data_IF_879155682360
#
_entry.id   IF_879155682360
#
_cell.length_a   1.000
_cell.length_b   1.000
_cell.length_c   1.000
_cell.angle_alpha   90.00
_cell.angle_beta   90.00
_cell.angle_gamma   90.00
#
_symmetry.space_group_name_H-M   'P 1'
#
loop_
_entity.id
_entity.type
_entity.pdbx_description
1 polymer ?
#
# COMPACT_ATOMS: atom_id res chain seq x y z
N UNK A 1 -9.88 15.08 49.09
CA UNK A 1 -8.35 15.34 49.10
C UNK A 1 -7.80 13.91 48.00
N UNK A 2 -8.26 12.93 48.27
CA UNK A 2 -8.20 11.58 47.40
C UNK A 2 -8.09 11.65 45.93
N UNK A 3 -9.50 12.23 45.47
CA UNK A 3 -9.63 12.09 44.08
C UNK A 3 -8.45 12.77 42.79
N UNK A 4 -8.59 14.38 44.04
CA UNK A 4 -7.60 14.93 43.20
C UNK A 4 -6.24 14.52 42.89
N UNK A 5 -5.47 13.99 44.09
CA UNK A 5 -4.26 13.74 43.77
C UNK A 5 -4.09 12.23 43.32
N UNK A 6 -5.05 11.43 43.29
CA UNK A 6 -5.12 10.14 42.13
C UNK A 6 -5.17 10.39 40.97
N UNK A 7 -5.79 12.03 40.18
CA UNK A 7 -5.83 12.30 39.21
C UNK A 7 -4.44 12.61 38.73
N UNK A 8 -4.09 13.34 39.83
CA UNK A 8 -2.65 14.30 39.58
C UNK A 8 -1.29 13.33 38.87
N UNK A 9 -1.31 11.98 39.93
CA UNK A 9 -0.74 10.94 39.88
C UNK A 9 -0.76 10.19 38.83
N UNK A 10 -1.98 9.87 38.44
CA UNK A 10 -2.36 9.05 36.92
C UNK A 10 -1.38 9.88 35.45
N UNK A 11 -2.31 11.43 35.99
CA UNK A 11 -1.46 12.05 34.78
C UNK A 11 -0.14 12.36 34.60
N UNK A 12 0.50 12.66 35.92
CA UNK A 12 2.16 12.37 36.13
C UNK A 12 2.63 11.35 35.56
N UNK A 13 1.97 9.74 35.74
CA UNK A 13 2.49 8.38 35.27
C UNK A 13 1.81 8.72 33.43
N UNK A 14 0.97 8.84 33.62
CA UNK A 14 1.20 8.96 31.88
C UNK A 14 1.88 10.01 31.01
N UNK A 15 1.85 11.58 31.56
CA UNK A 15 3.39 12.10 31.03
C UNK A 15 4.71 11.69 31.24
N UNK A 16 5.49 10.75 32.44
CA UNK A 16 6.60 10.24 32.45
C UNK A 16 6.54 9.14 31.46
N UNK A 17 5.73 7.79 31.10
CA UNK A 17 5.55 6.77 30.09
C UNK A 17 5.75 7.57 28.89
N UNK A 18 5.00 8.74 28.56
CA UNK A 18 4.88 9.48 27.29
C UNK A 18 6.56 9.94 26.91
N UNK A 19 6.68 10.67 27.80
CA UNK A 19 8.20 11.30 27.71
C UNK A 19 9.44 9.98 27.69
N UNK A 20 9.28 9.20 28.13
CA UNK A 20 9.77 8.28 28.25
C UNK A 20 10.13 6.98 27.05
N UNK A 21 8.66 6.98 26.61
CA UNK A 21 8.22 6.72 24.57
C UNK A 21 9.08 7.58 23.65
N UNK A 22 9.27 8.85 24.15
CA UNK A 22 9.34 9.44 23.08
C UNK A 22 11.19 9.24 23.25
N UNK A 23 11.83 9.10 24.28
CA UNK A 23 12.98 9.24 24.71
C UNK A 23 13.70 7.94 23.96
N UNK A 24 13.01 6.74 24.10
CA UNK A 24 13.47 5.47 23.36
C UNK A 24 13.02 5.82 21.90
N UNK A 25 12.17 6.02 21.44
CA UNK A 25 12.15 6.58 20.26
C UNK A 25 13.24 6.58 19.54
N UNK A 26 13.51 8.03 19.95
CA UNK A 26 14.56 9.06 19.05
C UNK A 26 15.99 8.15 19.60
N UNK A 27 16.26 7.18 20.73
CA UNK A 27 17.20 6.61 21.02
C UNK A 27 17.48 5.74 19.48
N UNK A 28 16.27 4.73 19.57
CA UNK A 28 16.13 3.85 18.73
C UNK A 28 16.64 4.32 17.11
N UNK A 29 16.54 5.99 16.71
CA UNK A 29 16.14 6.13 15.24
C UNK A 29 17.88 6.93 15.00
N UNK A 30 18.56 6.70 16.17
CA UNK A 30 19.88 7.93 16.40
C UNK A 30 20.93 6.69 16.33
N UNK A 31 20.75 5.92 17.71
CA UNK A 31 21.89 5.12 18.64
C UNK A 31 22.24 4.06 17.89
N UNK A 32 23.48 3.78 17.07
CA UNK A 32 24.72 2.89 16.39
C UNK A 32 24.60 3.19 14.66
N UNK A 33 23.93 4.31 14.68
CA UNK A 33 23.81 4.74 13.34
C UNK A 33 25.06 5.63 13.00
N UNK A 34 25.74 5.11 12.06
CA UNK A 34 26.65 5.44 11.41
C UNK A 34 26.31 7.00 10.78
N UNK A 35 26.26 8.35 11.43
CA UNK A 35 25.61 9.45 10.78
C UNK A 35 26.63 10.35 10.06
N UNK A 36 27.60 10.08 10.64
CA UNK A 36 28.75 11.26 9.84
C UNK A 36 29.94 10.03 9.09
N UNK A 37 30.06 8.90 9.31
CA UNK A 37 30.75 8.06 8.34
C UNK A 37 31.04 8.44 7.34
N UNK A 38 31.90 8.94 6.40
CA UNK A 38 32.28 9.38 5.03
C UNK A 38 31.81 8.61 3.98
N UNK A 39 32.26 7.00 4.72
CA UNK A 39 31.62 5.70 4.10
C UNK A 39 30.32 5.20 3.75
N UNK A 40 29.69 5.56 4.58
CA UNK A 40 27.93 6.39 3.89
C UNK A 40 27.46 7.29 3.31
N UNK A 41 25.99 6.62 2.38
CA UNK A 41 25.40 8.05 1.70
C UNK A 41 25.18 9.07 3.09
N UNK A 42 25.18 10.11 2.22
CA UNK A 42 24.54 11.53 3.41
C UNK A 42 23.09 11.27 4.33
N UNK A 43 22.90 11.71 5.72
CA UNK A 43 21.75 11.28 6.44
C UNK A 43 21.27 12.69 6.25
N UNK A 44 20.18 12.53 5.25
CA UNK A 44 19.30 13.59 4.80
C UNK A 44 18.23 13.89 6.14
N UNK A 45 18.38 13.17 7.44
CA UNK A 45 16.73 13.49 7.75
C UNK A 45 16.68 12.01 8.56
N UNK A 46 15.58 12.22 9.42
CA UNK A 46 14.34 10.79 9.47
C UNK A 46 12.94 10.28 8.49
N UNK A 47 13.16 8.74 8.55
CA UNK A 47 11.41 9.20 8.07
C UNK A 47 10.36 9.54 8.49
N UNK A 48 10.48 10.10 9.45
CA UNK A 48 9.22 10.94 9.61
C UNK A 48 9.03 12.74 9.51
N UNK A 49 10.61 13.14 8.98
CA UNK A 49 10.81 14.02 7.82
C UNK A 49 9.68 14.34 6.81
N UNK A 50 9.42 13.37 6.48
CA UNK A 50 8.46 13.07 5.14
C UNK A 50 7.06 13.51 5.62
N UNK A 51 6.67 13.53 6.67
CA UNK A 51 5.41 13.80 7.01
C UNK A 51 4.83 14.99 7.18
N UNK A 52 5.96 16.20 6.94
CA UNK A 52 5.97 17.23 6.74
C UNK A 52 5.52 17.48 5.44
N UNK A 53 6.05 16.62 4.23
CA UNK A 53 5.65 16.58 2.83
C UNK A 53 4.71 15.97 2.10
N UNK A 54 3.51 15.50 3.69
CA UNK A 54 2.83 14.50 3.03
C UNK A 54 1.84 14.61 1.91
N UNK A 55 1.62 15.81 1.31
CA UNK A 55 0.85 15.83 0.32
C UNK A 55 1.48 16.17 -0.90
N UNK A 56 2.78 16.40 -0.81
CA UNK A 56 4.34 16.60 -1.68
C UNK A 56 5.36 15.86 -1.89
N UNK A 57 4.90 14.02 -1.25
CA UNK A 57 6.05 13.02 -1.01
C UNK A 57 7.12 13.37 -1.92
N UNK A 58 6.06 13.28 -3.60
CA UNK A 58 7.20 12.85 -4.76
C UNK A 58 7.95 14.23 -4.93
N UNK A 59 7.31 15.12 -5.06
CA UNK A 59 8.02 16.89 -5.23
C UNK A 59 9.03 16.48 -4.16
N UNK A 60 9.16 16.54 -3.06
CA UNK A 60 10.05 17.00 -2.17
C UNK A 60 11.17 15.92 -2.55
N UNK A 61 11.10 14.22 -2.81
CA UNK A 61 11.94 13.11 -3.26
C UNK A 61 13.06 13.93 -3.97
N UNK A 62 11.71 14.06 -5.21
CA UNK A 62 12.64 15.16 -6.22
C UNK A 62 13.43 16.21 -6.51
N UNK A 63 13.38 17.14 -5.30
CA UNK A 63 13.89 18.11 -5.15
C UNK A 63 15.28 17.36 -4.47
N UNK A 64 15.22 16.38 -3.30
CA UNK A 64 16.33 15.74 -2.73
C UNK A 64 17.28 15.09 -4.11
N UNK A 65 16.35 14.64 -4.19
CA UNK A 65 16.99 13.96 -5.87
C UNK A 65 18.08 14.84 -6.99
N UNK A 66 17.61 15.72 -6.98
CA UNK A 66 17.75 16.60 -7.60
C UNK A 66 19.36 16.89 -6.58
N UNK A 67 19.26 17.15 -5.88
CA UNK A 67 20.96 17.60 -5.02
C UNK A 67 21.86 16.53 -4.67
N UNK A 68 21.37 15.12 -4.65
CA UNK A 68 22.17 14.09 -4.09
C UNK A 68 21.29 13.37 -4.90
N UNK A 69 22.38 12.30 -5.30
CA UNK A 69 21.75 11.01 -6.38
C UNK A 69 21.62 9.83 -4.86
N UNK A 70 22.37 9.77 -4.08
CA UNK A 70 22.16 8.49 -2.89
C UNK A 70 22.29 9.32 -1.41
N UNK A 71 20.78 8.64 -0.55
CA UNK A 71 20.76 9.41 0.79
C UNK A 71 20.15 8.43 1.53
N UNK A 72 20.10 8.62 3.11
CA UNK A 72 20.02 7.81 3.86
C UNK A 72 18.83 8.64 4.77
N UNK A 73 17.41 7.80 5.27
CA UNK A 73 16.82 8.85 5.57
C UNK A 73 16.71 7.49 7.49
N UNK A 74 17.20 8.32 8.52
CA UNK A 74 16.92 7.38 9.94
C UNK A 74 15.65 6.93 9.86
N UNK A 75 15.54 5.00 10.77
CA UNK A 75 14.07 4.91 11.13
C UNK A 75 14.47 4.26 12.62
N UNK A 76 13.53 4.11 12.84
CA UNK A 76 13.98 3.24 14.56
C UNK A 76 14.73 2.31 14.68
N UNK A 77 14.48 1.33 13.47
CA UNK A 77 15.10 -0.12 13.65
C UNK A 77 15.91 -0.06 12.26
N UNK A 78 15.78 0.71 11.23
CA UNK A 78 16.87 0.47 10.20
C UNK A 78 17.22 1.67 9.79
N UNK A 79 17.93 2.05 8.57
CA UNK A 79 17.87 3.32 7.66
C UNK A 79 17.26 2.64 6.33
N UNK A 80 16.42 3.56 6.02
CA UNK A 80 16.83 3.56 4.49
C UNK A 80 17.15 4.32 3.54
N UNK A 81 17.71 3.77 2.54
CA UNK A 81 18.60 4.15 1.38
C UNK A 81 17.67 4.53 0.51
N UNK A 82 17.70 5.73 -0.43
CA UNK A 82 16.65 6.23 -1.40
C UNK A 82 18.18 7.06 -2.78
N UNK A 83 17.84 6.02 -3.52
CA UNK A 83 19.02 6.00 -4.55
C UNK A 83 17.75 6.18 -5.91
N UNK A 84 18.75 7.48 -6.77
CA UNK A 84 18.39 7.32 -8.24
C UNK A 84 19.75 7.43 -9.14
N UNK A 85 20.85 6.66 -8.70
CA UNK A 85 21.72 6.63 -8.78
C UNK A 85 21.85 5.12 -10.25
N UNK A 86 22.04 4.96 -11.24
CA UNK A 86 21.94 4.00 -12.21
C UNK A 86 22.37 2.68 -11.69
N UNK A 87 23.71 2.99 -11.11
CA UNK A 87 24.56 2.15 -11.06
C UNK A 87 24.21 1.33 -9.74
N UNK A 88 23.62 1.94 -8.69
CA UNK A 88 22.95 1.49 -7.76
C UNK A 88 21.86 0.78 -7.81
N UNK A 89 20.87 1.07 -8.98
CA UNK A 89 19.40 0.70 -9.15
C UNK A 89 20.05 -0.79 -10.17
N UNK A 90 21.24 -0.51 -11.01
CA UNK A 90 21.65 -1.93 -11.73
C UNK A 90 22.09 -3.29 -10.86
N UNK A 91 22.57 -2.69 -10.18
CA UNK A 91 23.47 -3.36 -8.84
C UNK A 91 22.02 -4.58 -7.89
N UNK A 92 21.41 -3.89 -7.76
CA UNK A 92 19.88 -3.81 -7.11
C UNK A 92 19.15 -4.88 -7.42
N UNK A 93 18.80 -4.09 -8.64
CA UNK A 93 17.89 -5.11 -9.21
C UNK A 93 18.32 -5.92 -10.64
N UNK A 94 19.46 -6.06 -10.88
CA UNK A 94 19.95 -7.09 -12.09
C UNK A 94 21.05 -7.82 -11.31
N UNK A 95 22.05 -7.09 -10.50
CA UNK A 95 23.39 -7.91 -10.92
C UNK A 95 23.38 -8.95 -9.64
N UNK A 96 22.55 -8.00 -8.20
CA UNK A 96 22.56 -9.02 -7.28
C UNK A 96 21.60 -9.07 -6.36
N UNK A 97 20.20 -8.88 -7.04
CA UNK A 97 18.73 -9.22 -7.19
C UNK A 97 18.15 -10.03 -5.94
N UNK A 98 19.45 -11.36 -6.06
CA UNK A 98 18.97 -12.59 -4.93
C UNK A 98 19.10 -11.89 -2.99
N UNK A 99 20.23 -11.06 -3.26
CA UNK A 99 20.19 -10.54 -2.34
C UNK A 99 19.37 -8.81 -1.35
N UNK A 100 18.51 -8.57 -2.53
CA UNK A 100 17.71 -7.60 -1.85
C UNK A 100 16.34 -8.05 -2.12
N UNK A 101 15.75 -8.13 -0.75
CA UNK A 101 14.77 -8.52 -0.44
C UNK A 101 13.27 -7.86 -0.18
N UNK A 102 12.20 -7.26 -0.53
CA UNK A 102 11.20 -6.82 0.89
C UNK A 102 11.84 -6.94 1.83
N UNK A 103 11.84 -7.89 2.63
CA UNK A 103 12.27 -8.27 3.70
C UNK A 103 11.30 -7.81 4.99
N UNK A 104 11.27 -8.08 5.99
CA UNK A 104 10.73 -8.96 7.01
C UNK A 104 9.89 -7.93 7.77
N UNK A 105 10.35 -6.46 7.50
CA UNK A 105 9.47 -5.38 8.19
C UNK A 105 8.37 -5.34 6.77
N UNK A 106 8.69 -4.93 5.86
CA UNK A 106 7.91 -5.13 5.12
C UNK A 106 6.71 -6.11 4.83
N UNK A 107 7.00 -7.43 4.74
CA UNK A 107 6.08 -8.67 5.00
C UNK A 107 4.87 -8.24 5.93
N UNK A 108 5.82 -7.24 7.34
CA UNK A 108 4.78 -7.32 8.47
C UNK A 108 3.61 -6.34 8.12
N UNK A 109 4.50 -5.57 6.85
CA UNK A 109 3.32 -4.52 7.54
C UNK A 109 2.47 -4.96 6.22
N UNK A 110 2.40 -5.49 5.04
CA UNK A 110 1.45 -6.01 3.57
C UNK A 110 0.64 -6.97 4.48
N UNK A 111 1.42 -7.91 4.91
CA UNK A 111 0.74 -9.21 5.23
C UNK A 111 -0.87 -9.56 5.57
N UNK A 112 -1.02 -8.42 6.16
CA UNK A 112 -2.82 -8.55 7.18
C UNK A 112 -3.69 -8.28 5.39
N UNK A 113 -3.13 -7.14 4.57
CA UNK A 113 -3.74 -7.29 3.74
C UNK A 113 -3.84 -7.89 2.17
N UNK A 114 -2.23 -8.25 2.14
CA UNK A 114 -1.74 -9.05 1.06
C UNK A 114 -1.65 -11.08 1.34
N UNK A 115 -1.76 -10.70 2.93
CA UNK A 115 -1.59 -12.26 2.85
C UNK A 115 -0.76 -13.00 2.63
N UNK A 116 0.29 -13.97 1.86
CA UNK A 116 1.44 -14.29 1.58
C UNK A 116 1.74 -14.06 -0.14
N UNK A 117 0.63 -13.15 -0.62
CA UNK A 117 0.49 -12.84 -1.68
C UNK A 117 1.40 -12.16 -2.41
N UNK A 118 1.85 -12.20 -4.00
CA UNK A 118 2.88 -11.62 -4.69
C UNK A 118 3.78 -10.55 -4.38
N UNK A 119 2.77 -9.57 -3.43
CA UNK A 119 3.36 -8.09 -3.17
C UNK A 119 3.81 -8.43 -1.82
N UNK A 120 3.78 -9.30 -1.19
CA UNK A 120 4.11 -9.34 0.17
C UNK A 120 5.65 -10.12 1.06
N UNK A 121 5.45 -11.12 -0.04
CA UNK A 121 6.31 -12.30 0.35
C UNK A 121 7.74 -12.29 -0.56
N UNK A 122 8.34 -13.25 -0.32
CA UNK A 122 10.07 -13.22 -0.90
C UNK A 122 10.59 -14.36 -0.93
N UNK A 123 11.74 -14.95 -1.72
CA UNK A 123 12.20 -16.21 -2.06
C UNK A 123 11.79 -17.33 -2.70
N UNK A 124 11.47 -18.47 -2.84
CA UNK A 124 10.95 -19.43 -3.26
C UNK A 124 9.13 -19.41 -3.38
N UNK A 125 8.72 -18.78 -2.59
CA UNK A 125 7.28 -18.90 -2.18
C UNK A 125 6.97 -17.62 -3.45
N UNK A 126 7.40 -17.07 -3.62
CA UNK A 126 7.61 -15.49 -4.18
C UNK A 126 7.66 -15.41 -5.98
N UNK A 127 8.77 -16.51 -6.15
CA UNK A 127 9.28 -17.34 -7.37
C UNK A 127 8.05 -17.96 -8.16
N UNK A 128 7.94 -19.00 -6.99
CA UNK A 128 6.30 -19.85 -7.73
C UNK A 128 5.33 -18.76 -7.94
N UNK A 129 4.88 -17.93 -7.30
CA UNK A 129 3.98 -17.07 -7.35
C UNK A 129 3.85 -16.09 -8.77
N UNK A 130 5.34 -15.71 -8.64
CA UNK A 130 5.59 -14.61 -10.08
C UNK A 130 5.82 -15.65 -11.40
N UNK A 131 6.30 -16.84 -11.20
CA UNK A 131 6.49 -17.69 -12.33
C UNK A 131 4.69 -18.12 -12.48
N UNK A 132 3.96 -18.55 -12.23
CA UNK A 132 2.12 -18.71 -12.11
C UNK A 132 1.50 -17.23 -12.68
N UNK A 133 1.86 -15.94 -12.16
CA UNK A 133 1.28 -14.50 -12.67
C UNK A 133 1.86 -14.53 -14.14
N UNK A 134 3.06 -14.84 -13.99
CA UNK A 134 3.74 -14.27 -15.76
C UNK A 134 3.13 -15.02 -16.83
N UNK A 135 2.21 -16.23 -16.51
CA UNK A 135 1.17 -17.07 -17.96
C UNK A 135 0.23 -15.78 -18.32
N UNK A 136 -0.43 -15.33 -17.33
CA UNK A 136 -1.63 -14.60 -17.43
C UNK A 136 -1.01 -12.69 -18.00
N UNK A 137 0.52 -12.54 -17.90
CA UNK A 137 0.52 -11.45 -18.45
C UNK A 137 1.48 -11.84 -19.75
N UNK A 138 1.59 -12.94 -20.20
CA UNK A 138 1.90 -13.13 -21.74
C UNK A 138 1.86 -12.54 -22.67
N UNK A 139 1.90 -12.13 -23.24
CA UNK A 139 1.64 -11.07 -24.98
C UNK A 139 0.42 -11.87 -25.34
N UNK A 140 0.23 -12.94 -26.17
CA UNK A 140 -0.54 -13.92 -26.26
C UNK A 140 -2.09 -13.54 -25.17
N UNK A 141 -2.30 -14.05 -23.92
CA UNK A 141 -2.93 -13.65 -22.48
C UNK A 141 -3.68 -12.37 -22.86
N UNK A 142 -2.79 -11.34 -23.58
CA UNK A 142 -3.02 -9.78 -22.85
C UNK A 142 -3.31 -9.47 -24.50
N UNK A 143 -3.57 -9.71 -25.80
CA UNK A 143 -3.56 -9.72 -26.97
C UNK A 143 -4.99 -10.74 -27.14
N UNK A 144 -5.16 -11.19 -27.37
CA UNK A 144 -6.18 -12.76 -27.33
C UNK A 144 -7.46 -12.21 -26.39
N UNK A 145 -7.01 -11.98 -25.10
CA UNK A 145 -8.23 -11.94 -24.22
C UNK A 145 -8.27 -10.49 -23.51
N UNK A 146 -6.94 -9.86 -22.89
CA UNK A 146 -6.97 -8.54 -22.20
C UNK A 146 -7.29 -7.50 -22.90
N UNK A 147 -6.81 -7.20 -24.18
CA UNK A 147 -7.33 -6.33 -25.17
C UNK A 147 -9.00 -6.03 -25.33
N UNK A 148 -9.53 -7.11 -25.70
CA UNK A 148 -10.97 -7.29 -25.73
C UNK A 148 -11.74 -6.26 -24.57
N UNK A 149 -11.25 -6.93 -23.60
CA UNK A 149 -12.01 -6.33 -22.17
C UNK A 149 -11.20 -5.20 -22.07
N UNK A 150 -10.44 -4.78 -22.73
CA UNK A 150 -9.93 -3.19 -22.52
C UNK A 150 -10.20 -2.48 -23.02
N UNK A 151 -10.51 -2.78 -24.55
CA UNK A 151 -11.43 -1.69 -25.48
C UNK A 151 -13.13 -1.87 -24.84
N UNK A 152 -13.65 -2.71 -24.46
CA UNK A 152 -15.14 -2.44 -24.15
C UNK A 152 -14.98 -1.67 -22.86
N UNK A 153 -13.93 -1.88 -21.69
CA UNK A 153 -13.86 -0.87 -21.07
C UNK A 153 -13.78 0.81 -21.09
N UNK A 154 -12.94 0.78 -22.34
CA UNK A 154 -12.42 2.35 -22.80
C UNK A 154 -14.15 2.72 -23.19
N UNK A 155 -14.69 1.89 -24.38
CA UNK A 155 -16.04 2.20 -24.95
C UNK A 155 -16.94 2.50 -23.54
N UNK A 156 -17.35 1.92 -22.89
CA UNK A 156 -18.00 2.11 -21.82
C UNK A 156 -17.88 3.50 -20.62
N UNK A 157 -16.44 3.42 -20.85
CA UNK A 157 -16.15 5.02 -20.16
C UNK A 157 -16.16 6.30 -21.38
N UNK A 158 -16.01 6.16 -22.56
CA UNK A 158 -16.07 7.05 -23.41
C UNK A 158 -17.72 7.62 -23.34
N UNK A 159 -18.65 6.06 -23.62
CA UNK A 159 -19.97 6.57 -23.36
C UNK A 159 -20.59 7.45 -22.14
N UNK A 160 -19.94 6.92 -20.87
CA UNK A 160 -20.05 7.31 -19.65
C UNK A 160 -19.66 9.26 -19.84
N UNK A 161 -18.63 9.08 -20.18
CA UNK A 161 -18.01 10.83 -20.36
C UNK A 161 -19.25 11.55 -21.63
N UNK A 162 -19.58 10.90 -22.87
CA UNK A 162 -20.74 11.34 -23.66
C UNK A 162 -22.02 11.64 -23.05
N UNK A 163 -22.45 10.50 -21.92
CA UNK A 163 -23.76 11.17 -20.92
C UNK A 163 -23.27 12.73 -20.18
N UNK A 164 -22.15 12.47 -19.47
CA UNK A 164 -21.68 13.64 -18.40
C UNK A 164 -22.04 14.92 -19.47
N UNK A 165 -21.39 14.97 -21.08
CA UNK A 165 -21.12 15.66 -21.91
C UNK A 165 -22.60 16.60 -22.02
N UNK A 166 -23.30 15.52 -22.44
CA UNK A 166 -24.89 16.03 -22.82
C UNK A 166 -25.65 16.63 -21.26
N UNK A 167 -25.08 16.28 -20.25
CA UNK A 167 -26.23 16.77 -19.06
C UNK A 167 -25.62 17.90 -18.48
N UNK A 168 -24.15 18.29 -19.40
CA UNK A 168 -23.36 19.33 -18.43
C UNK A 168 -23.10 19.18 -16.99
N UNK A 169 -22.31 18.05 -16.99
CA UNK A 169 -21.96 17.83 -15.70
C UNK A 169 -20.49 17.73 -15.60
N UNK A 170 -20.48 18.23 -14.67
CA UNK A 170 -19.25 17.62 -13.72
C UNK A 170 -18.24 16.87 -13.03
N UNK A 171 -17.94 15.82 -13.53
CA UNK A 171 -17.36 14.79 -12.76
C UNK A 171 -15.96 14.59 -13.02
N UNK A 172 -15.81 13.33 -12.20
CA UNK A 172 -13.94 13.69 -11.52
C UNK A 172 -13.57 12.10 -12.64
N UNK A 173 -12.24 12.87 -12.99
CA UNK A 173 -11.95 11.75 -14.19
C UNK A 173 -11.48 10.76 -13.17
N UNK A 174 -10.69 10.93 -12.03
CA UNK A 174 -9.41 9.77 -11.69
C UNK A 174 -10.41 8.78 -10.89
N UNK A 175 -11.47 9.18 -10.80
CA UNK A 175 -12.47 7.89 -9.79
C UNK A 175 -13.07 7.11 -11.20
N UNK A 176 -13.67 8.11 -12.61
CA UNK A 176 -13.79 7.03 -13.57
C UNK A 176 -12.72 6.52 -14.11
N UNK A 177 -11.56 6.87 -13.82
CA UNK A 177 -10.44 5.85 -14.76
C UNK A 177 -10.14 4.82 -13.88
N UNK A 178 -10.63 5.12 -12.12
CA UNK A 178 -10.27 4.00 -11.13
C UNK A 178 -11.33 2.98 -11.49
N UNK A 179 -12.82 3.19 -11.81
CA UNK A 179 -13.63 2.39 -11.48
C UNK A 179 -13.60 1.30 -13.48
N UNK A 180 -12.69 2.03 -14.13
CA UNK A 180 -12.79 1.73 -15.98
C UNK A 180 -11.60 0.51 -15.48
N UNK A 181 -10.45 0.78 -14.73
CA UNK A 181 -9.14 0.23 -14.23
C UNK A 181 -9.82 -1.40 -13.54
N UNK A 182 -10.55 -1.22 -12.28
CA UNK A 182 -11.17 -1.97 -11.28
C UNK A 182 -11.98 -2.99 -12.36
N UNK A 183 -12.60 -2.59 -13.10
CA UNK A 183 -13.77 -3.20 -14.54
C UNK A 183 -12.62 -4.24 -14.90
N UNK A 184 -12.04 -3.93 -15.63
CA UNK A 184 -11.00 -4.63 -16.58
C UNK A 184 -9.64 -5.32 -15.44
N UNK A 185 -9.19 -5.20 -14.32
CA UNK A 185 -8.78 -6.30 -13.28
C UNK A 185 -10.22 -7.19 -13.08
N UNK A 186 -11.01 -7.04 -13.09
CA UNK A 186 -12.09 -7.91 -12.30
C UNK A 186 -12.40 -8.67 -13.75
N UNK A 187 -12.84 -8.42 -14.55
CA UNK A 187 -12.77 -9.18 -15.70
C UNK A 187 -12.10 -9.80 -16.23
N UNK A 188 -10.71 -9.22 -16.10
CA UNK A 188 -9.66 -10.15 -17.02
C UNK A 188 -9.09 -11.09 -16.04
N UNK A 189 -8.94 -10.80 -14.29
CA UNK A 189 -8.41 -11.54 -13.65
C UNK A 189 -9.58 -12.73 -12.66
N UNK A 190 -10.36 -12.49 -12.63
CA UNK A 190 -11.58 -13.38 -11.88
C UNK A 190 -12.95 -13.63 -12.70
N UNK A 191 -12.98 -12.75 -14.29
CA UNK A 191 -13.99 -13.56 -15.53
C UNK A 191 -15.32 -12.77 -15.15
N UNK A 192 -15.29 -11.84 -13.99
CA UNK A 192 -16.42 -11.03 -13.55
C UNK A 192 -16.73 -9.75 -14.22
N UNK A 193 -18.02 -9.55 -14.82
CA UNK A 193 -18.06 -8.35 -15.12
C UNK A 193 -19.09 -7.77 -13.59
N UNK A 194 -17.86 -7.06 -13.29
CA UNK A 194 -18.53 -5.60 -11.82
C UNK A 194 -18.79 -4.73 -12.85
N UNK A 195 -19.76 -4.16 -12.69
CA UNK A 195 -20.91 -2.99 -12.90
C UNK A 195 -20.50 -1.61 -12.62
N UNK A 196 -19.02 -1.57 -12.26
CA UNK A 196 -18.74 -0.30 -11.30
C UNK A 196 -18.88 1.44 -12.11
N UNK A 197 -19.07 1.34 -13.75
CA UNK A 197 -19.27 2.39 -14.52
C UNK A 197 -20.40 2.76 -14.80
N UNK A 198 -21.30 1.59 -14.60
CA UNK A 198 -22.93 2.00 -14.08
C UNK A 198 -24.07 3.21 -13.44
N UNK A 199 -22.95 3.25 -12.12
CA UNK A 199 -23.41 4.36 -11.01
C UNK A 199 -24.01 3.76 -10.38
N UNK A 200 -24.38 2.36 -10.14
CA UNK A 200 -25.29 1.66 -9.27
C UNK A 200 -24.32 0.94 -8.46
N UNK A 201 -24.92 2.21 -7.12
CA UNK A 201 -23.76 2.42 -5.66
C UNK A 201 -24.02 0.75 -4.74
N UNK A 202 -23.80 -0.38 -5.73
CA UNK A 202 -23.87 -1.73 -5.09
C UNK A 202 -22.83 -2.27 -4.41
N UNK A 203 -22.49 -3.28 -4.68
CA UNK A 203 -20.99 -4.04 -3.57
C UNK A 203 -20.01 -3.64 -4.22
N UNK A 204 -19.76 -3.08 -5.39
CA UNK A 204 -18.66 -2.60 -5.96
C UNK A 204 -17.88 -1.30 -5.45
N UNK A 205 -18.98 -0.77 -5.61
CA UNK A 205 -18.53 0.74 -4.79
C UNK A 205 -17.79 0.72 -3.39
N UNK A 206 -18.66 -0.27 -2.80
CA UNK A 206 -18.05 -0.78 -1.71
C UNK A 206 -16.60 -1.13 -1.42
N UNK A 207 -16.02 -2.48 -2.76
CA UNK A 207 -14.58 -3.10 -2.52
C UNK A 207 -14.30 -1.87 -2.82
N UNK A 208 -14.49 -1.12 -3.55
CA UNK A 208 -13.10 -0.36 -3.88
C UNK A 208 -12.84 0.86 -2.48
N UNK A 209 -14.00 1.16 -2.32
CA UNK A 209 -13.66 1.82 -1.04
C UNK A 209 -13.17 1.08 -0.07
N UNK A 210 -13.42 -0.07 0.18
CA UNK A 210 -12.79 -1.21 1.46
C UNK A 210 -11.58 -1.35 0.84
N UNK A 211 -10.86 -1.42 -0.08
CA UNK A 211 -9.76 -1.45 -0.74
C UNK A 211 -8.52 -0.26 -0.80
N UNK A 212 -9.20 0.62 -0.95
CA UNK A 212 -8.47 1.76 -0.92
C UNK A 212 -8.29 2.28 0.36
N UNK A 213 -9.11 2.58 1.33
CA UNK A 213 -9.06 2.79 3.04
C UNK A 213 -7.76 1.94 3.37
N UNK A 214 -8.22 0.28 2.62
CA UNK A 214 -6.94 -0.46 3.26
C UNK A 214 -5.70 -0.13 3.03
N UNK A 215 -5.45 -0.09 1.76
CA UNK A 215 -4.02 0.69 1.10
C UNK A 215 -3.54 1.34 2.10
N UNK A 216 -4.71 2.90 2.02
CA UNK A 216 -4.32 3.81 3.00
C UNK A 216 -3.36 3.52 4.38
N UNK A 217 -4.51 2.74 5.13
CA UNK A 217 -4.06 2.61 6.38
C UNK A 217 -2.84 1.46 6.58
N UNK A 218 -2.89 0.72 5.84
CA UNK A 218 -1.52 -0.19 5.37
C UNK A 218 -0.12 0.68 5.38
N UNK A 219 0.26 1.77 4.36
CA UNK A 219 0.74 2.61 4.21
C UNK A 219 0.93 3.44 5.52
N UNK A 220 0.62 4.26 6.30
CA UNK A 220 0.05 4.36 7.22
C UNK A 220 0.90 3.59 8.75
N UNK A 221 0.96 2.81 8.45
CA UNK A 221 2.11 1.75 9.49
C UNK A 221 3.35 1.95 9.28
N UNK A 222 4.18 2.79 7.95
CA UNK A 222 5.27 3.20 7.56
C UNK A 222 6.00 4.19 8.66
N UNK A 223 4.82 5.03 9.31
CA UNK A 223 5.38 6.42 9.94
C UNK A 223 4.56 6.15 10.75
N UNK A 224 3.64 5.01 11.52
CA UNK A 224 2.84 5.37 13.33
C UNK A 224 3.67 4.10 13.87
N UNK A 225 4.15 4.54 14.81
CA UNK A 225 5.52 4.05 15.48
C UNK A 225 4.66 2.97 16.06
N UNK A 226 3.10 2.93 16.62
CA UNK A 226 2.35 2.57 17.54
C UNK A 226 1.83 1.76 16.49
N UNK A 227 1.92 1.48 15.35
CA UNK A 227 0.43 0.72 14.34
C UNK A 227 0.27 -0.84 15.38
N UNK A 228 1.80 -1.57 15.92
CA UNK A 228 1.58 -2.74 16.27
C UNK A 228 0.82 -3.11 17.84
N UNK A 229 1.05 -1.74 18.53
CA UNK A 229 0.00 -1.49 19.35
C UNK A 229 -1.79 -1.44 19.34
N UNK A 230 -2.00 -0.71 18.28
CA UNK A 230 -3.12 -0.16 18.18
C UNK A 230 -3.55 -1.41 17.34
N UNK A 231 -2.65 -2.52 16.68
CA UNK A 231 -2.99 -3.36 16.15
C UNK A 231 -3.82 -4.92 17.58
N UNK A 232 -2.62 -4.63 17.99
CA UNK A 232 -2.73 -5.50 19.18
C UNK A 232 -4.55 -5.22 20.24
N UNK A 233 -4.50 -4.31 20.21
CA UNK A 233 -5.89 -3.40 20.83
C UNK A 233 -6.87 -3.25 20.06
N UNK A 234 -6.65 -3.64 18.95
CA UNK A 234 -8.02 -3.69 17.62
C UNK A 234 -8.37 -1.95 18.15
N UNK A 235 -7.91 -0.92 17.89
CA UNK A 235 -8.00 0.04 18.11
C UNK A 235 -7.88 1.24 16.61
N UNK A 236 -8.41 2.33 16.74
CA UNK A 236 -8.33 3.13 15.54
C UNK A 236 -8.29 3.18 14.07
N UNK A 237 -7.29 3.04 14.22
CA UNK A 237 -6.67 3.13 11.97
C UNK A 237 -6.70 1.35 11.89
N UNK A 238 -6.18 0.63 13.15
CA UNK A 238 -6.09 -0.96 12.87
C UNK A 238 -7.49 -1.69 12.82
N UNK A 239 -8.40 -1.30 13.76
CA UNK A 239 -9.82 -1.58 13.70
C UNK A 239 -10.62 -1.55 12.34
N UNK A 240 -10.52 -0.37 11.60
CA UNK A 240 -10.93 0.00 10.17
C UNK A 240 -10.39 -0.93 9.66
N UNK A 241 -9.17 -0.59 9.12
CA UNK A 241 -7.93 -1.76 8.84
C UNK A 241 -8.68 -3.41 8.43
N UNK A 242 -8.38 -3.63 9.84
CA UNK A 242 -9.47 -5.41 10.14
C UNK A 242 -10.90 -5.58 9.46
N UNK A 243 -11.70 -4.65 9.56
CA UNK A 243 -12.87 -4.32 9.27
C UNK A 243 -13.05 -4.28 7.58
N UNK A 244 -12.09 -3.50 6.61
CA UNK A 244 -11.88 -3.82 5.59
C UNK A 244 -11.62 -4.79 4.87
N UNK A 245 -10.57 -5.31 5.85
CA UNK A 245 -10.20 -6.69 5.41
C UNK A 245 -10.86 -7.63 5.31
N UNK A 246 -11.45 -8.17 6.03
CA UNK A 246 -12.96 -8.86 6.43
C UNK A 246 -13.69 -8.91 5.47
N UNK A 247 -14.16 -7.69 5.22
CA UNK A 247 -15.06 -7.34 3.74
C UNK A 247 -13.99 -7.71 2.56
N UNK A 248 -13.46 -7.89 2.23
CA UNK A 248 -12.61 -7.63 1.05
C UNK A 248 -12.34 -9.19 0.58
N UNK A 249 -11.82 -9.82 2.12
CA UNK A 249 -12.23 -11.22 2.08
C UNK A 249 -13.34 -11.88 1.32
N UNK A 250 -14.52 -11.97 2.15
CA UNK A 250 -15.34 -12.17 2.26
C UNK A 250 -16.28 -11.95 0.65
N UNK A 251 -16.18 -10.78 0.11
CA UNK A 251 -16.12 -10.33 -1.43
C UNK A 251 -15.35 -11.43 -2.29
N UNK A 252 -14.24 -11.54 -2.04
CA UNK A 252 -13.36 -12.06 -2.83
C UNK A 252 -13.75 -13.80 -2.89
N UNK A 253 -13.95 -14.17 -1.69
CA UNK A 253 -14.30 -15.82 -1.49
C UNK A 253 -15.57 -16.24 -1.65
N UNK A 254 -16.69 -14.60 -2.24
CA UNK A 254 -18.29 -14.81 -2.35
C UNK A 254 -17.40 -15.45 -4.57
N UNK A 255 -16.84 -14.44 -4.34
CA UNK A 255 -16.14 -14.62 -6.34
C UNK A 255 -15.43 -15.95 -6.69
N UNK A 256 -14.79 -16.73 -5.66
CA UNK A 256 -13.84 -17.64 -6.21
C UNK A 256 -14.90 -18.89 -6.05
N UNK A 257 -15.84 -18.55 -5.11
CA UNK A 257 -17.42 -20.15 -4.81
C UNK A 257 -17.98 -19.41 -6.35
N UNK A 258 -19.16 -19.07 -6.62
CA UNK A 258 -19.71 -18.19 -7.89
C UNK A 258 -19.04 -18.93 -8.68
N UNK A 259 -17.81 -19.19 -9.27
CA UNK A 259 -16.68 -19.15 -10.41
C UNK A 259 -16.63 -20.69 -10.45
N UNK A 260 -16.04 -21.14 -9.39
CA UNK A 260 -16.09 -23.02 -9.36
C UNK A 260 -17.66 -23.10 -9.23
N UNK A 261 -18.93 -23.06 -9.26
CA UNK A 261 -19.38 -23.45 -9.65
C UNK A 261 -19.95 -23.25 -11.06
N UNK A 262 -20.11 -22.27 -11.36
CA UNK A 262 -19.50 -21.77 -12.65
C UNK A 262 -18.98 -22.76 -13.76
N UNK A 263 -17.48 -23.34 -13.16
CA UNK A 263 -17.32 -24.26 -13.85
C UNK A 263 -17.44 -25.93 -13.07
N UNK A 264 -18.05 -26.10 -12.56
CA UNK A 264 -18.50 -27.11 -12.42
C UNK A 264 -20.11 -26.99 -13.68
N UNK A 265 -20.65 -26.64 -13.81
CA UNK A 265 -21.76 -26.54 -14.27
C UNK A 265 -21.68 -26.21 -16.19
N UNK A 266 -20.26 -26.55 -16.29
CA UNK A 266 -19.74 -26.57 -18.24
C UNK A 266 -19.07 -27.80 -18.05
#
# INVERSE_FOLDING_TARGET
MDFLYTIFTCLAILFFVCVASILVLILSIYAGKSIRDPKYALVMGTVFHQLLYSNRLYDYQTEVAKKTTTFRLLAPEQSEIYTTDSRNIEHILKTNFGKYSKGKRNQEIFMDLFGEGIFAIDGEKWKQQRKLASFEFSARVLRDFSCTVFRKGAAKLVSKVFEFSLDNQVFDMQELLMKCSLYSIFKVGFGVDLNCLDGSGGGDSKFIKAFDDSNELTYWRYVDPFWKLKRYFNIGSEFLLKKNIKFIREFVDELIKTRRKQLEMK
#
